data_IF_086171462877
#
_entry.id   IF_086171462877
#
_cell.length_a   1.000
_cell.length_b   1.000
_cell.length_c   1.000
_cell.angle_alpha   90.00
_cell.angle_beta   90.00
_cell.angle_gamma   90.00
#
_symmetry.space_group_name_H-M   'P 1'
#
loop_
_entity.id
_entity.type
_entity.pdbx_description
1 polymer ?
#
# COMPACT_ATOMS: atom_id res chain seq x y z
N UNK A 1 6.07 21.84 -26.70
CA UNK A 1 5.55 22.80 -25.84
C UNK A 1 3.92 22.50 -25.25
N UNK A 2 3.82 21.89 -24.31
CA UNK A 2 2.09 22.03 -23.22
C UNK A 2 1.08 23.03 -23.38
N UNK A 3 0.47 22.67 -24.65
CA UNK A 3 -0.41 23.91 -24.66
C UNK A 3 -1.83 23.91 -23.28
N UNK A 4 -1.63 23.40 -22.48
CA UNK A 4 -2.48 23.38 -21.15
C UNK A 4 -2.65 24.67 -20.45
N UNK A 5 -4.23 25.74 -20.38
CA UNK A 5 -4.14 26.55 -19.64
C UNK A 5 -3.30 26.66 -18.43
N UNK A 6 -2.61 27.36 -17.97
CA UNK A 6 -2.78 27.28 -16.74
C UNK A 6 -3.45 27.42 -15.84
N UNK A 7 -4.48 26.31 -15.29
CA UNK A 7 -4.97 25.88 -14.63
C UNK A 7 -4.74 25.99 -12.96
N UNK A 8 -4.91 27.20 -12.28
CA UNK A 8 -4.11 27.01 -10.66
C UNK A 8 -5.10 25.74 -9.58
N UNK A 9 -4.19 24.95 -9.81
CA UNK A 9 -4.88 23.67 -9.01
C UNK A 9 -4.50 23.56 -7.40
N UNK A 10 -5.74 23.92 -6.66
CA UNK A 10 -5.97 24.23 -5.64
C UNK A 10 -6.15 22.74 -5.06
N UNK A 11 -4.69 22.21 -4.32
CA UNK A 11 -4.78 21.18 -3.62
C UNK A 11 -5.39 21.20 -2.45
N UNK A 12 -6.22 19.84 -1.97
CA UNK A 12 -6.05 19.81 -0.43
C UNK A 12 -5.12 19.69 0.30
N UNK A 13 -5.19 20.36 1.32
CA UNK A 13 -4.22 19.91 2.25
C UNK A 13 -4.32 18.43 2.76
N UNK A 14 -3.16 17.64 2.92
CA UNK A 14 -3.47 16.06 3.02
C UNK A 14 -2.02 15.97 4.34
N UNK A 15 -2.33 15.00 5.34
CA UNK A 15 -1.40 14.37 5.90
C UNK A 15 0.05 14.07 5.45
N UNK A 16 0.93 14.39 5.90
CA UNK A 16 1.95 13.70 5.74
C UNK A 16 2.72 12.40 5.68
N UNK A 17 2.66 11.19 4.94
CA UNK A 17 2.67 9.99 5.23
C UNK A 17 3.93 9.52 4.83
N UNK A 18 4.94 8.69 5.24
CA UNK A 18 6.53 8.21 5.49
C UNK A 18 5.87 6.73 4.71
N UNK A 19 6.67 6.30 3.70
CA UNK A 19 7.06 5.29 2.83
C UNK A 19 7.87 4.86 3.28
N UNK A 20 8.81 4.08 4.69
CA UNK A 20 10.12 3.94 4.91
C UNK A 20 10.69 5.73 5.39
N UNK A 21 11.28 6.45 4.51
CA UNK A 21 12.66 7.57 4.45
C UNK A 21 12.01 8.92 3.54
N UNK A 22 10.60 7.82 2.59
CA UNK A 22 10.30 9.12 1.52
C UNK A 22 8.48 9.58 1.77
N UNK A 23 8.55 10.59 1.97
CA UNK A 23 7.56 11.61 2.35
C UNK A 23 6.52 11.38 0.84
N UNK A 24 5.17 11.41 1.51
CA UNK A 24 4.33 11.18 0.33
C UNK A 24 2.48 12.61 1.27
N UNK A 25 2.38 12.96 0.51
CA UNK A 25 1.28 14.32 0.76
C UNK A 25 2.16 15.70 1.50
N UNK A 26 1.13 16.04 1.98
CA UNK A 26 1.03 17.35 2.68
C UNK A 26 2.00 18.10 1.56
N UNK A 27 2.35 18.26 0.37
CA UNK A 27 3.53 19.26 -0.70
C UNK A 27 4.95 18.80 -0.82
N UNK A 28 4.96 17.07 -0.18
CA UNK A 28 5.81 16.51 -0.45
C UNK A 28 6.42 16.44 -2.24
N UNK A 29 7.13 16.33 -2.59
CA UNK A 29 7.55 16.29 -3.92
C UNK A 29 7.10 15.10 -4.44
N UNK A 30 6.25 15.10 -5.62
CA UNK A 30 5.53 13.51 -6.17
C UNK A 30 6.65 12.42 -6.38
N UNK A 31 6.47 11.05 -5.33
CA UNK A 31 7.09 10.36 -5.62
C UNK A 31 6.54 9.58 -7.15
N UNK A 32 7.58 8.45 -7.50
CA UNK A 32 7.80 7.47 -8.55
C UNK A 32 7.61 5.88 -8.08
N UNK A 33 6.28 5.35 -8.09
CA UNK A 33 6.68 3.96 -7.57
C UNK A 33 6.08 3.37 -8.47
N UNK A 34 6.96 1.64 -8.68
CA UNK A 34 6.81 0.71 -9.70
C UNK A 34 6.56 -0.41 -9.07
N UNK A 35 6.14 -1.32 -9.70
CA UNK A 35 5.40 -2.72 -9.40
C UNK A 35 6.40 -3.86 -9.92
N UNK A 36 7.34 -4.85 -9.38
CA UNK A 36 7.86 -6.11 -9.83
C UNK A 36 6.61 -6.77 -10.38
N UNK A 37 7.12 -7.32 -11.34
CA UNK A 37 6.13 -8.89 -12.13
C UNK A 37 6.80 -10.02 -12.14
N UNK A 38 7.74 -10.30 -11.45
CA UNK A 38 8.45 -11.99 -11.14
C UNK A 38 7.90 -12.32 -9.37
N UNK A 39 8.18 -13.73 -9.66
CA UNK A 39 7.15 -14.16 -8.62
C UNK A 39 8.47 -13.96 -6.93
N UNK A 40 7.43 -13.35 -6.85
CA UNK A 40 8.57 -12.38 -5.01
C UNK A 40 9.17 -14.33 -4.39
N UNK A 41 9.00 -15.01 -4.63
CA UNK A 41 10.25 -16.45 -4.19
C UNK A 41 11.51 -16.45 -4.94
N UNK A 42 11.34 -16.01 -6.10
CA UNK A 42 12.14 -15.83 -7.11
C UNK A 42 13.15 -14.49 -6.87
N UNK A 43 13.69 -14.87 -5.51
CA UNK A 43 14.36 -13.24 -4.51
C UNK A 43 15.53 -12.68 -5.98
N UNK A 44 16.22 -13.53 -6.31
CA UNK A 44 17.28 -13.28 -7.18
C UNK A 44 17.13 -12.07 -8.17
N UNK A 45 15.83 -12.53 -9.11
CA UNK A 45 15.22 -11.95 -10.13
C UNK A 45 14.74 -11.07 -9.61
N UNK A 46 13.99 -10.78 -8.83
CA UNK A 46 13.23 -9.65 -7.74
C UNK A 46 14.12 -8.68 -7.43
N UNK A 47 15.58 -8.71 -6.53
CA UNK A 47 15.89 -8.16 -6.76
C UNK A 47 16.88 -7.22 -7.86
N UNK A 48 17.58 -8.06 -8.71
CA UNK A 48 17.60 -7.23 -10.18
C UNK A 48 16.47 -6.45 -11.04
N UNK A 49 15.24 -7.00 -10.80
CA UNK A 49 14.19 -5.83 -11.27
C UNK A 49 14.02 -4.58 -10.18
N UNK A 50 14.22 -4.72 -8.98
CA UNK A 50 14.02 -3.37 -8.44
C UNK A 50 15.55 -2.91 -8.52
N UNK A 51 16.83 -3.16 -8.64
CA UNK A 51 17.63 -1.98 -8.82
C UNK A 51 18.12 -1.83 -10.27
N UNK A 52 17.54 -2.44 -11.41
CA UNK A 52 17.05 -1.59 -12.46
C UNK A 52 16.06 -0.47 -12.40
N UNK A 53 15.07 -0.47 -11.28
CA UNK A 53 13.88 0.24 -11.13
C UNK A 53 15.05 1.44 -10.48
N UNK A 54 15.44 1.03 -9.38
CA UNK A 54 16.88 2.41 -9.21
C UNK A 54 17.22 3.36 -9.60
N UNK A 55 18.25 2.42 -10.39
CA UNK A 55 19.22 2.69 -11.74
C UNK A 55 18.36 4.11 -12.81
N UNK A 56 16.86 3.65 -12.37
CA UNK A 56 15.80 4.78 -13.29
C UNK A 56 14.98 5.37 -12.61
N UNK A 57 15.76 5.71 -11.61
CA UNK A 57 14.90 6.81 -10.35
C UNK A 57 13.75 6.27 -9.62
N UNK A 58 13.36 5.51 -9.64
CA UNK A 58 12.08 4.95 -8.57
C UNK A 58 12.31 5.18 -7.15
N UNK A 59 11.61 6.03 -6.87
CA UNK A 59 11.37 5.85 -5.08
C UNK A 59 11.44 5.07 -4.25
N UNK A 60 9.76 4.41 -4.60
CA UNK A 60 8.86 3.23 -4.05
C UNK A 60 8.74 1.70 -4.95
N UNK A 61 8.87 0.85 -4.49
CA UNK A 61 8.60 -0.29 -5.43
C UNK A 61 7.92 -1.10 -4.37
N UNK A 62 6.61 -1.99 -4.93
CA UNK A 62 5.72 -2.36 -4.57
C UNK A 62 6.33 -3.96 -5.08
N UNK A 63 5.72 -5.04 -4.29
CA UNK A 63 6.36 -5.98 -4.55
C UNK A 63 4.72 -6.94 -4.03
N UNK A 64 4.41 -7.87 -5.21
CA UNK A 64 3.16 -8.57 -4.78
C UNK A 64 3.99 -10.05 -3.59
N UNK A 65 2.63 -9.93 -2.22
CA UNK A 65 2.57 -10.66 -1.55
C UNK A 65 1.70 -11.55 -0.77
N UNK A 66 1.37 -12.53 -1.82
CA UNK A 66 0.31 -13.33 -1.78
C UNK A 66 -0.02 -14.40 -0.84
N UNK A 67 1.40 -15.31 -0.66
CA UNK A 67 1.21 -16.27 0.50
C UNK A 67 2.22 -16.46 1.20
N UNK A 68 2.94 -17.24 2.11
CA UNK A 68 3.55 -17.03 3.65
C UNK A 68 5.18 -17.09 2.88
N UNK A 69 5.63 -17.83 1.62
CA UNK A 69 6.91 -18.07 0.62
C UNK A 69 7.03 -16.81 0.75
N UNK A 70 6.39 -15.67 0.14
CA UNK A 70 6.20 -14.45 -0.68
C UNK A 70 6.91 -13.15 0.37
N UNK A 71 5.72 -13.81 1.40
CA UNK A 71 6.00 -12.78 3.03
C UNK A 71 7.60 -12.92 3.76
N UNK A 72 8.27 -13.99 3.71
CA UNK A 72 9.55 -14.53 4.04
C UNK A 72 10.49 -14.12 3.05
N UNK A 73 10.42 -14.28 1.55
CA UNK A 73 11.35 -13.97 0.92
C UNK A 73 11.57 -12.09 0.80
N UNK A 74 10.28 -11.38 1.25
CA UNK A 74 10.74 -10.01 1.61
C UNK A 74 12.01 -9.49 2.37
N UNK A 75 12.28 -10.24 3.49
CA UNK A 75 13.02 -10.12 4.11
C UNK A 75 14.52 -9.84 3.07
N UNK A 76 14.79 -10.85 2.71
CA UNK A 76 15.83 -11.08 1.71
C UNK A 76 16.04 -9.33 0.99
N UNK A 77 14.77 -10.02 -0.04
CA UNK A 77 14.32 -8.79 -0.82
C UNK A 77 14.59 -7.04 0.14
N UNK A 78 14.38 -7.00 0.88
CA UNK A 78 14.44 -5.85 1.57
C UNK A 78 16.10 -4.97 1.67
N UNK A 79 16.38 -6.25 2.78
CA UNK A 79 17.85 -6.03 2.90
C UNK A 79 19.02 -5.63 1.73
N UNK A 80 18.58 -6.11 0.62
CA UNK A 80 19.36 -5.83 -0.75
C UNK A 80 19.20 -4.91 -1.60
N UNK A 81 18.07 -4.19 -1.58
CA UNK A 81 17.68 -2.97 -2.22
C UNK A 81 17.85 -1.42 -1.56
N UNK A 82 18.01 -0.27 -1.43
CA UNK A 82 17.82 0.95 -1.04
C UNK A 82 16.43 1.57 -1.44
N UNK A 83 15.69 1.10 -1.96
CA UNK A 83 14.58 1.36 -1.77
C UNK A 83 13.09 1.00 -0.93
N UNK A 84 12.39 2.00 -0.87
CA UNK A 84 11.56 0.90 0.87
C UNK A 84 10.65 0.27 0.06
N UNK A 85 10.16 -0.79 0.47
CA UNK A 85 9.52 -1.97 -0.26
C UNK A 85 7.69 -2.13 0.24
N UNK A 86 6.93 -1.72 -0.69
CA UNK A 86 5.63 -1.67 -0.22
C UNK A 86 4.85 -3.22 -0.50
N UNK A 87 4.35 -3.76 0.96
CA UNK A 87 4.24 -5.38 -0.05
C UNK A 87 2.24 -5.40 0.10
N UNK A 88 2.17 -6.07 -1.82
CA UNK A 88 0.81 -5.90 -1.82
C UNK A 88 0.11 -7.20 -1.22
N UNK A 89 -0.66 -7.30 -0.32
CA UNK A 89 -1.24 -8.43 0.63
C UNK A 89 -2.66 -8.31 0.24
N UNK A 90 -3.42 -9.24 -0.27
CA UNK A 90 -4.63 -9.13 -1.13
C UNK A 90 -5.42 -9.29 0.39
N UNK A 91 -5.74 -10.69 0.79
CA UNK A 91 -6.48 -11.53 1.90
C UNK A 91 -6.43 -11.89 3.00
N UNK A 92 -4.78 -11.84 3.36
CA UNK A 92 -4.73 -12.55 4.71
C UNK A 92 -4.40 -11.93 5.43
N UNK A 93 -4.63 -11.12 6.48
CA UNK A 93 -4.10 -10.26 7.38
C UNK A 93 -2.93 -11.00 8.50
N UNK A 94 -2.19 -12.19 8.40
CA UNK A 94 -1.27 -12.71 8.78
C UNK A 94 -0.03 -12.33 7.61
N UNK A 95 0.02 -12.55 6.38
CA UNK A 95 0.55 -11.77 5.44
C UNK A 95 1.01 -10.34 5.84
N UNK A 96 0.10 -9.37 5.89
CA UNK A 96 0.35 -8.12 6.44
C UNK A 96 1.77 -8.59 7.67
N UNK A 97 1.52 -9.09 8.49
CA UNK A 97 1.88 -9.36 9.69
C UNK A 97 3.49 -9.45 9.65
N UNK A 98 3.52 -10.84 8.84
CA UNK A 98 4.82 -11.40 8.24
C UNK A 98 5.65 -9.94 7.27
N UNK A 99 4.85 -9.33 6.31
CA UNK A 99 5.63 -8.74 5.37
C UNK A 99 5.96 -7.05 6.02
N UNK A 100 5.77 -7.00 7.95
CA UNK A 100 5.62 -6.15 8.63
C UNK A 100 7.39 -6.56 9.53
N UNK A 101 7.11 -7.49 9.73
CA UNK A 101 8.00 -8.27 10.70
C UNK A 101 9.50 -8.62 9.44
N UNK A 102 9.05 -8.76 8.01
CA UNK A 102 10.06 -9.01 6.95
C UNK A 102 10.86 -7.40 6.39
N UNK A 103 10.66 -6.32 7.30
CA UNK A 103 11.07 -5.17 7.06
C UNK A 103 9.85 -4.41 5.53
N UNK A 104 9.36 -4.93 5.15
CA UNK A 104 8.54 -4.07 4.53
C UNK A 104 8.17 -2.12 5.42
N UNK A 105 8.05 -1.17 4.26
CA UNK A 105 8.24 0.22 4.48
C UNK A 105 6.39 0.28 4.81
N UNK A 106 5.94 -0.58 4.04
CA UNK A 106 4.37 0.01 3.36
C UNK A 106 3.56 -1.69 3.30
N UNK A 107 2.37 -1.35 3.83
CA UNK A 107 1.55 -2.31 3.45
C UNK A 107 0.33 -2.16 2.86
N UNK A 108 0.37 -2.52 1.71
CA UNK A 108 -1.16 -2.76 0.64
C UNK A 108 -1.74 -3.18 1.08
N UNK A 109 -3.03 -3.17 1.75
CA UNK A 109 -4.05 -3.86 2.16
C UNK A 109 -5.94 -3.04 2.47
N UNK A 110 -6.33 -3.92 1.89
CA UNK A 110 -8.11 -2.98 2.25
C UNK A 110 -8.34 -4.12 3.84
N UNK A 111 -8.49 -3.06 4.76
CA UNK A 111 -8.63 -3.54 6.50
C UNK A 111 -10.44 -4.13 6.20
N UNK A 112 -10.89 -3.73 5.32
CA UNK A 112 -12.28 -4.46 5.59
C UNK A 112 -12.36 -5.61 4.85
N UNK A 113 -11.23 -6.07 4.25
CA UNK A 113 -11.09 -7.29 3.51
C UNK A 113 -9.99 -8.50 4.31
N UNK A 114 -9.90 -8.20 5.34
CA UNK A 114 -8.87 -9.12 6.60
C UNK A 114 -9.68 -9.75 7.16
N UNK A 115 -10.98 -9.34 7.62
CA UNK A 115 -11.89 -10.33 8.61
C UNK A 115 -12.20 -9.34 9.71
N UNK A 116 -12.23 -9.97 10.83
CA UNK A 116 -12.97 -9.42 12.40
C UNK A 116 -11.85 -8.50 12.85
N UNK A 117 -12.69 -7.47 13.04
CA UNK A 117 -12.10 -6.09 13.96
C UNK A 117 -10.43 -6.57 14.62
N UNK A 118 -10.50 -8.26 15.56
CA UNK A 118 -9.15 -8.44 16.38
C UNK A 118 -8.43 -8.28 14.94
N UNK A 119 -8.52 -9.12 13.97
CA UNK A 119 -7.58 -9.20 13.06
C UNK A 119 -6.74 -7.55 12.19
N UNK A 120 -7.96 -6.82 12.14
CA UNK A 120 -7.46 -5.49 11.49
C UNK A 120 -6.36 -5.00 13.04
N UNK A 121 -6.74 -5.04 13.81
CA UNK A 121 -6.16 -4.61 15.63
C UNK A 121 -4.58 -5.26 15.44
N UNK A 122 -4.40 -6.83 14.93
CA UNK A 122 -3.12 -7.23 14.96
C UNK A 122 -2.30 -6.59 14.02
N UNK A 123 -3.32 -6.15 12.66
CA UNK A 123 -2.11 -5.96 11.64
C UNK A 123 -1.64 -4.57 11.87
N UNK A 124 -2.57 -3.30 12.35
CA UNK A 124 -2.44 -1.95 12.75
C UNK A 124 -1.32 -2.30 13.87
N UNK A 125 -1.70 -3.06 14.94
CA UNK A 125 -0.22 -3.12 15.83
C UNK A 125 0.77 -3.44 15.31
N UNK A 126 1.04 -4.51 13.88
CA UNK A 126 2.33 -5.16 13.41
C UNK A 126 3.05 -4.01 12.93
N UNK A 127 1.83 -3.09 12.10
CA UNK A 127 2.24 -1.83 11.29
C UNK A 127 3.53 -0.99 12.63
N UNK A 128 2.44 -0.51 13.50
CA UNK A 128 2.98 0.71 14.25
C UNK A 128 4.24 0.13 15.43
N UNK A 129 4.80 -1.36 15.53
CA UNK A 129 5.86 -1.86 16.14
C UNK A 129 6.65 -1.93 15.04
N UNK A 130 6.77 -2.00 13.52
CA UNK A 130 7.43 -2.17 12.78
C UNK A 130 7.74 -0.80 11.64
N UNK A 131 6.87 0.33 12.62
CA UNK A 131 6.99 1.98 11.23
C UNK A 131 6.47 1.94 10.44
N UNK A 132 5.74 0.54 10.00
CA UNK A 132 5.23 0.54 8.15
C UNK A 132 4.04 1.92 8.54
N UNK A 133 3.81 2.27 7.44
CA UNK A 133 2.79 3.29 6.75
C UNK A 133 1.65 1.92 6.29
N UNK A 134 0.36 2.20 5.61
CA UNK A 134 -0.87 1.88 4.91
C UNK A 134 -0.96 2.38 3.56
N UNK A 135 -1.66 1.54 2.50
CA UNK A 135 -1.94 1.95 1.39
C UNK A 135 -3.29 1.51 1.45
N UNK A 136 -4.09 2.16 1.77
CA UNK A 136 -5.69 1.13 0.57
C UNK A 136 -5.99 1.44 -0.60
N UNK A 137 -6.41 0.41 -0.67
CA UNK A 137 -6.12 -0.17 -2.92
C UNK A 137 -7.20 -0.69 -3.00
N UNK A 138 -7.97 0.48 -3.09
CA UNK A 138 -9.78 0.43 -3.65
C UNK A 138 -9.84 0.24 -4.91
N UNK A 139 -10.42 -0.79 -5.87
CA UNK A 139 -10.57 -1.21 -6.90
C UNK A 139 -12.27 -1.50 -7.18
N UNK A 140 -12.47 -1.60 -8.52
CA UNK A 140 -13.81 -1.91 -8.56
C UNK A 140 -14.11 -3.39 -8.72
N UNK A 141 -12.74 -4.14 -8.89
CA UNK A 141 -12.78 -5.71 -9.00
C UNK A 141 -13.03 -6.20 -7.24
N UNK A 142 -12.78 -5.41 -6.39
CA UNK A 142 -12.68 -6.22 -5.52
C UNK A 142 -13.53 -5.08 -4.22
N UNK A 143 -14.67 -4.47 -4.76
CA UNK A 143 -15.48 -3.59 -4.16
C UNK A 143 -16.63 -4.51 -3.23
N UNK A 144 -16.59 -3.98 -2.05
CA UNK A 144 -17.59 -4.90 -0.93
C UNK A 144 -19.50 -5.10 -1.50
N UNK A 145 -19.44 -6.05 -1.21
CA UNK A 145 -20.60 -6.59 -1.68
C UNK A 145 -22.19 -5.88 -1.23
N UNK A 146 -21.92 -5.15 -0.06
CA UNK A 146 -22.79 -4.24 0.64
C UNK A 146 -23.18 -2.70 -0.39
N UNK A 147 -21.99 -2.43 -1.17
CA UNK A 147 -21.95 -1.29 -1.74
C UNK A 147 -22.22 -1.50 -3.31
N UNK A 148 -21.93 -3.08 -3.48
CA UNK A 148 -22.31 -3.72 -4.56
C UNK A 148 -24.03 -3.62 -4.81
N UNK A 149 -24.81 -4.19 -3.86
CA UNK A 149 -26.31 -4.27 -3.50
C UNK A 149 -26.39 -2.64 -3.29
N UNK A 150 -25.69 -1.97 -2.77
CA UNK A 150 -26.10 -0.60 -2.81
C UNK A 150 -26.44 0.49 -4.42
N UNK A 151 -24.93 -0.12 -5.22
CA UNK A 151 -25.24 0.72 -6.38
C UNK A 151 -24.93 0.10 -7.23
N UNK A 152 -25.10 -1.19 -7.55
CA UNK A 152 -25.76 -2.10 -8.83
C UNK A 152 -24.54 -2.14 -9.21
N UNK A 153 -23.35 -1.55 -9.15
CA UNK A 153 -22.41 -1.73 -10.35
C UNK A 153 -20.86 -1.06 -9.69
N UNK A 154 -19.26 -0.93 -9.58
CA UNK A 154 -18.52 -0.19 -9.32
C UNK A 154 -18.55 1.18 -10.49
N UNK A 155 -19.08 2.18 -9.69
CA UNK A 155 -19.45 3.31 -10.24
C UNK A 155 -18.19 4.53 -8.69
N UNK A 156 -18.15 5.95 -9.56
CA UNK A 156 -17.11 6.44 -8.39
C UNK A 156 -17.72 6.77 -7.02
N UNK A 157 -18.78 6.88 -6.85
CA UNK A 157 -19.30 7.08 -5.67
C UNK A 157 -19.05 5.80 -5.22
N UNK A 158 -19.38 4.85 -5.33
CA UNK A 158 -19.13 3.40 -4.82
C UNK A 158 -17.69 3.01 -4.19
N UNK A 159 -16.66 3.74 -5.14
CA UNK A 159 -15.18 3.16 -5.20
C UNK A 159 -14.59 4.71 -3.96
N UNK A 160 -15.16 5.48 -3.71
CA UNK A 160 -15.17 6.74 -2.89
C UNK A 160 -15.75 6.20 -1.08
N UNK A 161 -17.24 5.52 -1.35
CA UNK A 161 -17.25 5.09 -0.10
C UNK A 161 -16.91 3.97 0.56
N UNK A 162 -16.29 3.31 -0.69
CA UNK A 162 -15.48 1.54 -0.42
C UNK A 162 -13.89 2.65 0.36
N UNK A 163 -13.53 3.28 0.22
CA UNK A 163 -12.25 4.07 0.55
C UNK A 163 -12.53 4.57 1.85
N UNK A 164 -13.53 5.62 2.48
CA UNK A 164 -13.98 5.94 3.28
C UNK A 164 -14.22 5.03 4.34
N UNK A 165 -14.77 3.73 3.75
CA UNK A 165 -15.24 2.96 4.61
C UNK A 165 -13.73 2.02 5.10
N UNK A 166 -13.02 1.40 4.72
CA UNK A 166 -11.38 1.39 4.89
C UNK A 166 -10.92 2.46 6.11
N UNK A 167 -10.85 3.49 5.52
CA UNK A 167 -10.22 4.23 6.38
C UNK A 167 -11.03 4.92 7.62
N UNK A 168 -12.03 4.78 7.91
CA UNK A 168 -12.72 4.52 8.86
C UNK A 168 -12.09 3.46 9.86
N UNK A 169 -12.39 2.48 9.63
CA UNK A 169 -11.90 1.13 10.32
C UNK A 169 -9.73 1.48 10.49
N UNK A 170 -9.26 2.05 9.58
CA UNK A 170 -8.28 1.99 10.77
C UNK A 170 -7.94 3.77 11.66
N UNK A 171 -8.99 4.27 11.28
CA UNK A 171 -9.34 5.42 12.44
C UNK A 171 -9.30 4.99 13.43
N UNK A 172 -10.40 4.02 13.68
CA UNK A 172 -10.89 3.71 15.00
C UNK A 172 -10.01 2.89 15.35
N UNK A 173 -8.91 2.08 15.25
CA UNK A 173 -7.90 1.59 15.74
C UNK A 173 -6.72 2.80 16.19
N UNK A 174 -7.21 4.16 15.83
CA UNK A 174 -6.26 5.36 15.66
C UNK A 174 -4.91 5.16 14.63
N UNK A 175 -5.14 4.69 13.98
CA UNK A 175 -4.10 4.68 12.91
C UNK A 175 -4.18 5.59 11.58
N UNK A 176 -3.57 6.56 11.76
CA UNK A 176 -3.33 7.51 10.59
C UNK A 176 -2.01 7.71 9.78
N UNK A 177 -1.47 6.68 9.79
CA UNK A 177 -0.24 6.98 8.72
C UNK A 177 -0.94 5.68 7.45
N UNK A 178 -1.92 6.32 6.75
CA UNK A 178 -2.03 5.73 5.35
C UNK A 178 -2.42 6.85 4.25
N UNK A 179 -2.32 6.14 3.20
CA UNK A 179 -2.62 6.84 2.35
C UNK A 179 -3.48 5.88 1.41
N UNK A 180 -4.36 6.21 0.35
CA UNK A 180 -5.40 5.63 -0.52
C UNK A 180 -4.55 5.70 -1.79
#
# INVERSE_FOLDING_TARGET
MSYRPYQEITRRKSRRVYIGGVPVGDGAPITVQTMTNTLTTDVAGTIAQIRRAELAGVDIVRVSCPDQESAFALKDIVHEVNVPIVADIHFHYKRAIEAADSGAACLRINPGNIGSQERVKEVVRAARDHGCSMRIGVNAGSLERHLLEKYGEPNPEALVESALYHADILQQHDFHDFKI
#
